data_IF_161822761815
#
_entry.id   IF_161822761815
#
_cell.length_a   1.000
_cell.length_b   1.000
_cell.length_c   1.000
_cell.angle_alpha   90.00
_cell.angle_beta   90.00
_cell.angle_gamma   90.00
#
_symmetry.space_group_name_H-M   'P 1'
#
loop_
_entity.id
_entity.type
_entity.pdbx_description
1 polymer ?
#
# COMPACT_ATOMS: atom_id res chain seq x y z
N UNK A 1 9.92 -18.59 -12.81
CA UNK A 1 9.91 -17.04 -12.04
C UNK A 1 8.95 -16.91 -11.32
N UNK A 2 9.00 -16.56 -9.94
CA UNK A 2 7.97 -16.24 -9.50
C UNK A 2 7.07 -14.83 -9.54
N UNK A 3 5.70 -14.55 -9.79
CA UNK A 3 5.13 -13.42 -10.30
C UNK A 3 5.15 -12.40 -8.69
N UNK A 4 5.58 -11.17 -9.25
CA UNK A 4 5.56 -10.39 -7.97
C UNK A 4 4.29 -9.36 -8.12
N UNK A 5 4.42 -9.11 -6.72
CA UNK A 5 3.61 -7.96 -5.94
C UNK A 5 4.52 -6.93 -5.78
N UNK A 6 3.88 -5.57 -6.57
CA UNK A 6 4.79 -4.57 -6.09
C UNK A 6 3.71 -3.31 -5.20
N UNK A 7 4.55 -2.98 -4.32
CA UNK A 7 3.70 -2.15 -3.09
C UNK A 7 4.42 -0.96 -3.09
N UNK A 8 4.06 0.26 -4.10
CA UNK A 8 4.02 1.30 -4.22
C UNK A 8 3.21 2.73 -3.23
N UNK A 9 3.72 3.55 -2.69
CA UNK A 9 2.99 4.26 -1.38
C UNK A 9 4.11 5.19 -0.65
N UNK A 10 3.63 5.71 0.18
CA UNK A 10 4.11 6.62 1.16
C UNK A 10 5.07 5.71 2.56
N UNK A 11 4.91 6.59 3.79
CA UNK A 11 5.58 5.84 4.69
C UNK A 11 5.04 4.58 4.70
N UNK A 12 3.28 4.68 4.88
CA UNK A 12 2.39 3.48 5.33
C UNK A 12 2.97 2.27 4.48
N UNK A 13 3.51 2.34 3.61
CA UNK A 13 3.89 1.34 2.74
C UNK A 13 5.46 0.96 2.59
N UNK A 14 5.97 2.45 3.48
CA UNK A 14 7.48 2.60 3.54
C UNK A 14 7.67 1.49 5.01
N UNK A 15 6.68 1.60 5.60
CA UNK A 15 7.01 0.68 6.86
C UNK A 15 6.07 -0.78 6.85
N UNK A 16 5.06 -1.21 5.95
CA UNK A 16 4.97 -2.43 5.60
C UNK A 16 5.21 -3.87 6.04
N UNK A 17 6.93 -3.84 5.27
CA UNK A 17 8.02 -4.60 6.17
C UNK A 17 8.27 -4.12 7.70
N UNK A 18 8.12 -3.65 8.66
CA UNK A 18 8.61 -3.54 9.93
C UNK A 18 7.77 -4.84 10.85
N UNK A 19 8.04 -4.90 11.84
CA UNK A 19 7.60 -5.95 12.72
C UNK A 19 6.24 -5.74 12.65
N UNK A 20 5.15 -7.03 12.44
CA UNK A 20 3.94 -7.47 12.33
C UNK A 20 3.37 -5.94 10.30
N UNK A 21 3.91 -6.16 10.40
CA UNK A 21 3.35 -5.13 8.57
C UNK A 21 2.81 -5.54 8.00
N UNK A 22 2.08 -5.42 6.93
CA UNK A 22 1.17 -6.04 6.29
C UNK A 22 1.66 -6.61 5.16
N UNK A 23 3.15 -5.68 4.54
CA UNK A 23 3.52 -6.19 3.06
C UNK A 23 4.78 -7.25 3.96
N UNK A 24 5.20 -7.25 5.07
CA UNK A 24 6.22 -8.48 5.88
C UNK A 24 4.84 -9.75 5.84
N UNK A 25 3.69 -9.53 6.12
CA UNK A 25 2.81 -10.64 6.22
C UNK A 25 2.20 -11.04 4.59
N UNK A 26 2.43 -10.26 3.61
CA UNK A 26 1.96 -10.51 2.49
C UNK A 26 3.30 -11.50 2.04
N UNK A 27 4.43 -10.96 2.48
CA UNK A 27 5.63 -12.07 2.06
C UNK A 27 5.89 -13.35 2.55
N UNK A 28 5.24 -13.61 4.12
CA UNK A 28 5.11 -14.57 4.65
C UNK A 28 4.15 -15.86 4.17
N UNK A 29 3.04 -14.76 3.66
CA UNK A 29 1.69 -15.42 3.06
C UNK A 29 2.14 -16.04 2.03
N UNK A 30 2.99 -15.74 1.06
CA UNK A 30 3.19 -15.81 -0.77
C UNK A 30 4.38 -16.53 -0.75
N UNK A 31 5.33 -17.24 0.71
CA UNK A 31 6.26 -17.63 1.03
C UNK A 31 6.51 -18.79 -0.20
N UNK A 32 7.83 -18.65 -1.30
CA UNK A 32 8.02 -19.64 -2.25
C UNK A 32 6.95 -19.48 -3.05
N UNK A 33 5.94 -18.61 -3.47
CA UNK A 33 4.92 -18.42 -4.08
C UNK A 33 5.13 -17.32 -5.31
N UNK A 34 5.17 -15.90 -4.44
CA UNK A 34 5.56 -15.03 -5.17
C UNK A 34 6.73 -14.16 -4.42
N UNK A 35 7.01 -13.13 -4.93
CA UNK A 35 7.82 -12.00 -4.52
C UNK A 35 6.93 -10.89 -4.20
N UNK A 36 7.50 -10.04 -2.72
CA UNK A 36 6.53 -8.77 -2.53
C UNK A 36 7.90 -7.72 -2.91
N UNK A 37 7.79 -6.76 -3.56
CA UNK A 37 8.44 -5.93 -4.18
C UNK A 37 7.86 -4.44 -3.01
N UNK A 38 8.90 -3.82 -2.22
CA UNK A 38 8.45 -3.00 -1.36
C UNK A 38 8.99 -1.54 -2.50
N UNK A 39 8.27 -0.52 -2.64
CA UNK A 39 8.19 0.87 -3.09
C UNK A 39 7.90 1.97 -1.97
N UNK A 40 8.09 1.86 -1.04
CA UNK A 40 7.26 2.92 0.10
C UNK A 40 8.23 3.89 0.34
N UNK A 41 7.94 5.24 0.36
CA UNK A 41 8.97 6.47 0.00
C UNK A 41 8.46 7.11 1.12
N UNK A 42 8.41 7.80 2.45
CA UNK A 42 8.14 8.02 3.54
C UNK A 42 7.71 9.99 3.09
N UNK A 43 6.86 10.42 3.79
CA UNK A 43 6.32 11.93 3.18
C UNK A 43 6.36 12.08 2.16
N UNK A 44 5.74 11.20 1.08
CA UNK A 44 5.49 11.57 -0.34
C UNK A 44 4.08 11.74 -0.95
N UNK A 45 4.00 12.31 -1.39
CA UNK A 45 2.62 12.84 -1.77
C UNK A 45 2.51 12.17 -3.33
N UNK A 46 1.37 11.98 -3.90
CA UNK A 46 1.05 12.27 -5.37
C UNK A 46 1.86 12.89 -6.50
N UNK A 47 2.53 13.96 -5.91
CA UNK A 47 2.73 15.08 -7.15
C UNK A 47 4.45 14.21 -6.97
N UNK A 48 5.00 14.14 -5.96
CA UNK A 48 6.88 13.46 -5.96
C UNK A 48 6.99 12.66 -6.34
N UNK A 49 5.53 11.48 -6.04
CA UNK A 49 6.00 10.47 -6.38
C UNK A 49 5.45 10.19 -8.01
N UNK A 50 5.09 10.98 -8.40
CA UNK A 50 5.06 10.99 -10.18
C UNK A 50 6.91 11.63 -10.77
N UNK A 51 7.23 12.10 -10.26
CA UNK A 51 8.58 12.71 -10.60
C UNK A 51 9.76 11.75 -10.46
N UNK A 52 9.63 10.59 -9.01
CA UNK A 52 10.78 9.44 -8.62
C UNK A 52 9.74 8.03 -9.69
N UNK A 53 8.47 8.26 -10.26
CA UNK A 53 7.68 7.14 -11.20
C UNK A 53 8.68 5.61 -11.39
N UNK A 54 9.60 6.81 -12.48
CA UNK A 54 10.21 5.49 -13.35
C UNK A 54 11.60 5.22 -12.28
N UNK A 55 12.21 5.83 -12.14
CA UNK A 55 12.99 5.59 -10.83
C UNK A 55 12.98 4.48 -9.96
N UNK A 56 11.91 4.96 -9.36
CA UNK A 56 11.52 4.17 -8.32
C UNK A 56 11.05 2.58 -8.78
N UNK A 57 10.17 2.18 -10.09
CA UNK A 57 9.81 1.32 -10.37
C UNK A 57 11.07 0.18 -11.50
N UNK A 58 12.24 1.06 -11.17
CA UNK A 58 13.17 -0.19 -11.46
C UNK A 58 13.87 -0.88 -11.06
N UNK A 59 14.15 -2.53 -11.96
CA UNK A 59 13.88 -3.69 -10.96
C UNK A 59 12.76 -3.85 -10.15
N UNK A 60 11.41 -3.32 -10.17
CA UNK A 60 10.72 -3.81 -9.45
C UNK A 60 9.57 -5.04 -10.45
N UNK A 61 9.88 -4.89 -11.59
CA UNK A 61 9.60 -6.23 -12.71
C UNK A 61 11.00 -7.02 -12.64
N UNK A 62 10.88 -8.24 -12.87
CA UNK A 62 11.80 -8.91 -13.14
C UNK A 62 11.89 -10.33 -14.47
N UNK A 63 12.73 -10.90 -15.24
CA UNK A 63 12.27 -11.27 -15.96
C UNK A 63 11.67 -11.48 -17.73
N UNK A 64 12.09 -9.76 -17.47
CA UNK A 64 10.65 -9.54 -18.33
C UNK A 64 9.23 -9.53 -18.63
N UNK A 65 8.97 -10.37 -17.24
CA UNK A 65 7.14 -10.07 -16.82
C UNK A 65 6.78 -8.93 -15.91
N UNK A 66 5.64 -9.31 -16.40
CA UNK A 66 4.81 -7.79 -15.39
C UNK A 66 4.58 -8.31 -14.11
N UNK A 67 4.26 -7.87 -12.76
CA UNK A 67 3.80 -7.78 -12.10
C UNK A 67 2.63 -8.26 -11.72
N UNK A 68 2.39 -9.14 -11.07
CA UNK A 68 0.80 -10.08 -11.12
C UNK A 68 -0.16 -8.79 -10.45
N UNK A 69 0.21 -7.78 -9.10
CA UNK A 69 -0.10 -6.45 -8.93
C UNK A 69 0.50 -5.67 -8.41
N UNK A 70 -0.29 -4.29 -8.70
CA UNK A 70 0.63 -3.26 -8.17
C UNK A 70 -0.57 -2.23 -7.41
N UNK A 71 -0.19 -2.61 -6.25
CA UNK A 71 -0.62 -0.87 -5.07
C UNK A 71 -0.37 0.07 -5.38
N UNK A 72 -1.30 0.55 -5.41
CA UNK A 72 -0.69 2.31 -5.17
C UNK A 72 -2.02 3.00 -3.92
N UNK A 73 -1.17 3.73 -2.71
CA UNK A 73 -1.54 3.76 -1.85
C UNK A 73 -0.55 5.39 -1.25
N UNK A 74 -1.73 6.03 -1.50
CA UNK A 74 -1.04 7.66 -1.36
C UNK A 74 -2.29 8.21 -0.87
N UNK A 75 -2.32 9.77 -0.33
CA UNK A 75 -2.81 10.19 -0.50
C UNK A 75 -2.93 11.11 1.34
N UNK A 76 -2.50 10.37 1.95
CA UNK A 76 -2.30 10.35 3.85
C UNK A 76 -1.56 11.82 3.60
N UNK A 77 -0.38 12.14 2.82
CA UNK A 77 0.53 13.04 3.11
C UNK A 77 -0.37 14.78 1.80
N UNK A 78 -1.44 14.28 0.94
CA UNK A 78 -1.56 15.15 0.02
C UNK A 78 -2.95 15.72 0.78
N UNK A 79 -3.56 14.69 1.80
CA UNK A 79 -4.64 15.46 2.34
C UNK A 79 -3.99 16.31 3.43
N UNK A 80 -3.40 17.02 3.78
CA UNK A 80 -2.65 17.93 4.93
C UNK A 80 -3.33 19.15 4.56
N UNK A 81 -4.05 19.70 5.34
CA UNK A 81 -4.23 21.35 5.39
C UNK A 81 -3.41 22.14 5.07
N UNK A 82 -3.48 23.08 3.96
CA UNK A 82 -2.80 23.78 3.17
C UNK A 82 -1.95 25.14 4.09
N UNK A 83 -2.84 25.05 5.15
CA UNK A 83 -2.99 26.65 5.76
C UNK A 83 -1.95 26.04 7.63
N UNK A 84 -1.36 24.48 7.83
CA UNK A 84 -1.02 24.27 8.88
C UNK A 84 0.07 23.70 8.90
N UNK A 85 1.33 23.50 9.68
CA UNK A 85 2.61 22.43 9.75
C UNK A 85 2.46 21.79 9.10
N UNK A 86 3.23 21.57 7.75
CA UNK A 86 3.92 20.32 7.14
C UNK A 86 2.54 20.76 5.49
N UNK A 87 1.77 22.24 5.51
CA UNK A 87 0.70 22.61 4.52
C UNK A 87 1.75 21.76 3.05
N UNK A 88 3.57 22.11 3.13
CA UNK A 88 4.19 21.93 1.83
C UNK A 88 3.66 20.44 1.14
N UNK A 89 3.50 19.50 2.04
CA UNK A 89 3.05 18.00 1.34
C UNK A 89 1.51 18.05 1.05
N UNK A 90 0.82 19.30 0.79
CA UNK A 90 -0.79 19.27 0.74
C UNK A 90 -0.24 19.32 -0.98
N UNK A 91 -1.39 18.33 -1.67
CA UNK A 91 -1.53 18.19 -3.08
C UNK A 91 -2.89 18.81 -3.03
N UNK A 92 -3.25 19.92 -3.73
CA UNK A 92 -5.07 20.03 -3.94
C UNK A 92 -5.84 18.85 -4.48
N UNK A 93 -6.93 18.68 -4.38
CA UNK A 93 -7.94 17.27 -4.57
C UNK A 93 -7.95 16.70 -6.08
N UNK A 94 -8.01 18.15 -6.85
CA UNK A 94 -8.14 17.69 -8.44
C UNK A 94 -6.91 17.26 -8.85
N UNK A 95 -5.64 18.21 -8.36
CA UNK A 95 -4.48 17.60 -8.68
C UNK A 95 -4.41 16.23 -8.35
N UNK A 96 -5.15 15.91 -6.91
CA UNK A 96 -4.25 14.62 -6.52
C UNK A 96 -5.33 13.04 -7.58
N UNK A 97 -6.46 13.52 -7.74
CA UNK A 97 -6.90 13.00 -8.54
C UNK A 97 -6.48 12.51 -9.62
N UNK A 98 -6.02 13.41 -10.54
CA UNK A 98 -4.87 13.82 -12.10
C UNK A 98 -3.39 12.88 -11.95
N UNK A 99 -2.98 13.01 -10.37
CA UNK A 99 -2.02 12.48 -10.29
C UNK A 99 -2.01 10.76 -9.94
N UNK A 100 -3.38 10.60 -9.70
CA UNK A 100 -3.86 9.02 -9.28
C UNK A 100 -3.81 8.76 -10.89
N UNK A 101 -4.51 9.63 -11.77
CA UNK A 101 -4.70 9.11 -13.15
C UNK A 101 -3.63 8.74 -13.79
N UNK A 102 -2.30 9.67 -14.01
CA UNK A 102 -1.37 9.60 -14.27
C UNK A 102 -0.31 8.49 -14.11
N UNK A 103 -0.49 8.58 -12.74
CA UNK A 103 0.13 6.83 -12.13
C UNK A 103 0.01 5.92 -12.35
N UNK A 104 -1.56 5.18 -12.29
CA UNK A 104 -2.05 4.41 -12.99
C UNK A 104 -2.07 4.06 -14.63
N UNK A 105 -2.10 5.25 -15.49
CA UNK A 105 -1.68 5.04 -16.55
C UNK A 105 -0.14 4.67 -17.00
N UNK A 106 0.86 5.26 -16.09
CA UNK A 106 2.02 4.82 -16.47
C UNK A 106 2.16 3.42 -15.96
N UNK A 107 1.65 2.61 -15.18
CA UNK A 107 1.90 1.29 -14.89
C UNK A 107 0.79 0.28 -16.07
N UNK A 108 -0.13 1.04 -16.25
CA UNK A 108 -0.91 0.12 -17.12
C UNK A 108 -0.22 0.29 -18.79
N UNK A 109 0.63 1.64 -18.74
CA UNK A 109 1.51 1.27 -20.26
C UNK A 109 2.76 0.05 -19.92
N UNK A 110 3.34 0.69 -18.78
CA UNK A 110 4.46 0.00 -18.06
C UNK A 110 4.85 -1.97 -18.16
N UNK A 111 3.43 -1.91 -17.54
CA UNK A 111 3.02 -3.36 -17.24
C UNK A 111 1.44 -3.70 -18.16
N UNK A 112 1.17 -3.68 -19.02
CA UNK A 112 -0.08 -3.94 -19.56
C UNK A 112 -0.87 -5.39 -18.85
N UNK A 113 -0.83 -6.08 -17.96
CA UNK A 113 -1.21 -7.62 -17.54
C UNK A 113 -1.12 -7.52 -16.57
N UNK A 114 -0.66 -6.78 -15.52
CA UNK A 114 -0.72 -6.19 -13.96
C UNK A 114 -1.80 -5.48 -13.38
N UNK A 115 -2.47 -5.99 -12.21
CA UNK A 115 -3.48 -5.73 -11.60
C UNK A 115 -3.10 -4.02 -11.28
N UNK A 116 -3.63 -3.35 -11.23
CA UNK A 116 -3.53 -1.67 -10.38
C UNK A 116 -4.54 -1.74 -9.45
N UNK A 117 -4.32 -1.64 -7.87
CA UNK A 117 -5.25 -1.96 -6.97
C UNK A 117 -4.73 -0.74 -6.41
N UNK A 118 -5.71 0.46 -6.19
CA UNK A 118 -5.63 1.71 -5.55
C UNK A 118 -6.17 1.48 -4.25
N UNK A 119 -5.90 2.13 -3.17
CA UNK A 119 -5.48 2.06 -1.65
C UNK A 119 -5.95 3.45 -1.13
N UNK A 120 -7.02 3.78 -0.39
CA UNK A 120 -7.11 4.83 0.01
C UNK A 120 -6.37 5.41 1.50
N UNK A 121 -6.18 6.71 1.33
CA UNK A 121 -5.40 7.33 2.57
C UNK A 121 -5.98 6.83 3.74
N UNK A 122 -5.40 6.32 4.96
CA UNK A 122 -6.42 5.98 6.09
C UNK A 122 -6.97 6.89 7.30
N UNK A 123 -7.51 6.68 8.17
CA UNK A 123 -7.94 7.74 8.46
C UNK A 123 -7.18 8.39 9.69
N UNK A 124 -7.58 9.03 10.18
CA UNK A 124 -6.69 10.30 10.59
C UNK A 124 -7.19 10.26 12.30
N UNK A 125 -6.72 10.41 13.37
CA UNK A 125 -6.61 9.99 14.53
C UNK A 125 -5.93 11.87 15.63
N UNK A 126 -6.77 12.85 15.17
CA UNK A 126 -6.17 14.10 15.46
C UNK A 126 -5.81 14.33 16.72
N UNK A 127 -6.33 13.79 17.62
CA UNK A 127 -5.82 13.64 19.18
C UNK A 127 -4.03 12.95 18.86
N UNK A 128 -4.10 12.30 19.09
CA UNK A 128 -2.84 11.16 18.82
C UNK A 128 -1.98 12.10 18.12
N UNK A 129 -2.33 12.93 16.74
CA UNK A 129 -1.27 13.50 15.75
C UNK A 129 -0.56 14.65 16.33
N UNK A 130 -1.71 14.97 16.80
CA UNK A 130 -1.51 16.48 17.75
C UNK A 130 0.06 16.70 18.73
N UNK A 131 -0.95 14.84 19.32
CA UNK A 131 0.38 14.70 20.96
C UNK A 131 1.70 14.04 19.63
N UNK A 132 1.80 13.45 19.34
CA UNK A 132 3.04 12.94 18.18
C UNK A 132 3.70 13.95 18.01
N UNK A 133 2.97 15.22 17.30
CA UNK A 133 3.65 16.41 17.07
C UNK A 133 4.10 17.41 17.81
N UNK A 134 3.69 17.89 18.60
CA UNK A 134 3.72 18.70 19.67
C UNK A 134 3.84 18.19 21.47
N UNK A 135 3.60 17.43 21.65
CA UNK A 135 3.47 16.63 22.96
C UNK A 135 2.56 16.90 23.75
N UNK A 136 2.03 16.93 25.17
CA UNK A 136 1.48 17.70 25.75
C UNK A 136 0.89 19.08 26.52
N UNK A 137 1.61 19.58 26.02
CA UNK A 137 2.07 20.81 26.30
C UNK A 137 2.14 22.18 25.50
N UNK A 138 1.91 21.73 23.94
CA UNK A 138 1.91 23.07 23.09
C UNK A 138 1.19 23.87 23.03
N UNK A 139 0.79 25.66 22.87
CA UNK A 139 -0.44 26.18 23.06
C UNK A 139 -0.69 26.24 21.60
N UNK A 140 0.15 25.80 20.57
CA UNK A 140 -0.07 25.93 19.13
C UNK A 140 -0.47 24.76 18.54
N UNK A 141 -1.20 24.08 19.37
CA UNK A 141 -1.65 22.29 18.94
C UNK A 141 -2.37 22.84 17.75
N UNK A 142 -2.94 22.69 16.67
CA UNK A 142 -3.45 22.29 15.38
C UNK A 142 -2.78 21.17 14.37
N UNK A 143 -3.96 20.74 14.21
CA UNK A 143 -4.05 19.46 13.41
C UNK A 143 -3.55 19.26 12.01
N UNK A 144 -2.37 19.14 11.71
CA UNK A 144 -2.08 19.76 10.45
C UNK A 144 -2.88 18.26 9.64
N UNK A 145 -3.37 17.36 9.63
CA UNK A 145 -4.64 16.77 9.34
C UNK A 145 -5.76 16.71 9.85
N UNK A 146 -6.31 16.47 9.26
CA UNK A 146 -7.87 15.60 9.97
C UNK A 146 -8.18 14.47 9.21
N UNK A 147 -9.32 13.76 9.85
CA UNK A 147 -10.49 12.72 9.48
C UNK A 147 -11.30 12.96 8.36
N UNK A 148 -11.91 14.25 8.59
CA UNK A 148 -12.57 14.77 7.24
C UNK A 148 -11.80 15.04 6.23
N UNK A 149 -10.62 15.46 6.34
CA UNK A 149 -10.04 15.40 5.08
C UNK A 149 -9.37 14.65 4.30
N UNK A 150 -9.03 13.38 5.23
CA UNK A 150 -8.61 12.73 4.86
C UNK A 150 -9.60 11.38 4.04
N UNK A 151 -10.99 11.64 4.48
CA UNK A 151 -12.37 10.71 4.19
C UNK A 151 -12.53 11.93 2.42
N UNK A 152 -12.18 13.15 2.31
CA UNK A 152 -12.25 13.33 1.28
C UNK A 152 -11.45 12.77 0.01
N UNK A 153 -10.38 12.69 0.48
CA UNK A 153 -9.16 12.16 -0.42
C UNK A 153 -9.23 10.73 -0.58
N UNK A 154 -9.79 9.86 0.34
CA UNK A 154 -10.58 8.95 0.49
C UNK A 154 -11.41 8.33 -0.41
N UNK A 155 -12.65 9.53 -0.65
CA UNK A 155 -13.60 9.30 -1.79
C UNK A 155 -13.02 9.97 -2.64
N UNK A 156 -12.30 10.85 -2.93
CA UNK A 156 -11.73 11.12 -4.71
C UNK A 156 -10.87 10.38 -5.42
N UNK A 157 -10.82 8.85 -4.13
CA UNK A 157 -9.16 7.86 -4.50
C UNK A 157 -10.29 6.86 -5.02
N UNK A 158 -11.40 6.29 -4.43
CA UNK A 158 -12.28 5.74 -4.98
C UNK A 158 -13.03 5.78 -6.27
N UNK A 159 -13.71 6.98 -6.61
CA UNK A 159 -13.98 7.73 -7.51
C UNK A 159 -12.78 7.39 -8.71
N UNK A 160 -11.94 7.83 -8.72
CA UNK A 160 -10.70 7.29 -9.40
C UNK A 160 -10.24 6.10 -9.80
N UNK A 161 -10.33 5.24 -9.40
CA UNK A 161 -10.30 4.05 -9.17
C UNK A 161 -11.78 3.44 -10.41
N UNK A 162 -13.10 3.86 -9.81
CA UNK A 162 -13.96 3.50 -10.31
C UNK A 162 -14.07 3.92 -12.00
N UNK A 163 -14.00 5.00 -12.04
CA UNK A 163 -13.78 5.87 -13.25
C UNK A 163 -12.35 5.09 -14.76
N UNK A 164 -11.36 4.85 -13.78
CA UNK A 164 -10.94 3.76 -14.57
C UNK A 164 -11.06 1.62 -14.13
N UNK A 165 -12.03 1.48 -14.04
CA UNK A 165 -12.52 0.39 -13.66
C UNK A 165 -11.43 -0.68 -12.81
N UNK A 166 -10.72 0.25 -12.05
CA UNK A 166 -9.74 -0.37 -11.68
C UNK A 166 -10.27 -0.70 -9.74
N UNK A 167 -9.92 -2.33 -9.32
CA UNK A 167 -9.77 -2.57 -8.16
C UNK A 167 -9.37 -1.63 -7.14
N UNK A 168 -10.47 -1.47 -5.83
CA UNK A 168 -9.91 -0.06 -4.74
C UNK A 168 -10.29 -0.71 -3.13
N UNK A 169 -9.22 -0.51 -2.01
CA UNK A 169 -9.19 -0.98 -0.84
C UNK A 169 -9.54 0.52 -0.19
N UNK A 170 -10.89 0.76 0.34
CA UNK A 170 -11.53 1.60 1.09
C UNK A 170 -11.36 1.68 2.68
N UNK A 171 -9.77 1.16 3.19
CA UNK A 171 -8.85 1.38 4.53
C UNK A 171 -9.66 2.29 5.53
N UNK A 172 -9.84 3.87 4.89
CA UNK A 172 -10.22 4.49 5.32
C UNK A 172 -12.13 4.58 6.27
N UNK A 173 -12.77 3.93 5.27
CA UNK A 173 -13.83 2.91 5.61
C UNK A 173 -13.36 1.53 6.64
N UNK A 174 -12.81 0.52 6.28
CA UNK A 174 -12.43 -0.44 6.46
C UNK A 174 -12.39 -0.38 7.98
N UNK A 175 -11.53 0.65 8.17
CA UNK A 175 -10.90 0.66 9.71
C UNK A 175 -11.22 1.58 10.34
N UNK A 176 -12.79 2.37 10.63
CA UNK A 176 -13.76 2.68 11.28
C UNK A 176 -14.50 1.73 11.60
N UNK A 177 -14.90 0.59 10.87
CA UNK A 177 -15.41 -0.90 11.44
C UNK A 177 -15.15 -0.86 13.14
N UNK A 178 -14.41 -0.65 13.00
CA UNK A 178 -13.33 -1.37 14.94
C UNK A 178 -14.34 -0.50 15.69
N UNK A 179 -14.68 -0.22 17.00
CA UNK A 179 -14.85 0.59 17.95
C UNK A 179 -13.65 1.18 18.28
N UNK A 180 -12.47 1.22 18.94
CA UNK A 180 -11.22 1.46 18.98
C UNK A 180 -10.35 1.62 18.40
N UNK A 181 -10.85 2.08 17.14
CA UNK A 181 -9.65 1.80 15.85
C UNK A 181 -8.74 3.40 16.02
N UNK A 182 -9.20 4.38 16.42
CA UNK A 182 -8.46 5.53 16.56
C UNK A 182 -6.86 5.67 17.42
N UNK A 183 -7.19 4.19 18.43
CA UNK A 183 -5.78 3.82 19.18
C UNK A 183 -5.28 2.15 18.86
N UNK A 184 -6.31 1.33 18.62
CA UNK A 184 -6.23 -0.14 18.62
C UNK A 184 -5.21 -0.10 17.21
N UNK A 185 -5.71 0.51 15.94
CA UNK A 185 -5.16 0.46 14.76
C UNK A 185 -3.99 1.76 14.29
N UNK A 186 -4.31 2.70 15.17
CA UNK A 186 -2.94 3.87 14.51
C UNK A 186 -1.81 4.09 15.60
N UNK A 187 -1.10 4.12 16.04
CA UNK A 187 0.15 4.30 16.58
C UNK A 187 0.45 6.02 16.93
N UNK A 188 0.37 6.72 16.28
CA UNK A 188 0.91 7.75 16.18
C UNK A 188 -0.15 9.11 15.78
N UNK A 189 -1.99 8.07 15.22
CA UNK A 189 -2.77 8.75 14.79
C UNK A 189 -2.42 8.87 13.19
N UNK A 190 -1.93 8.09 12.47
CA UNK A 190 -1.69 8.27 11.46
C UNK A 190 -0.84 7.32 10.64
N UNK A 191 0.05 6.45 11.51
CA UNK A 191 0.50 5.33 10.89
C UNK A 191 0.51 3.78 11.96
N UNK A 192 0.19 2.76 11.05
CA UNK A 192 -0.48 2.02 11.56
C UNK A 192 0.14 1.03 12.42
N UNK A 193 -0.48 0.26 13.80
CA UNK A 193 -0.45 -0.78 14.59
C UNK A 193 -0.07 -2.21 13.98
N UNK A 194 0.48 -2.84 14.51
CA UNK A 194 0.26 -4.18 13.86
C UNK A 194 -1.08 -4.44 13.73
N UNK A 195 -2.19 -4.47 14.72
CA UNK A 195 -3.29 -4.42 14.51
C UNK A 195 -4.33 -3.96 12.82
N UNK A 196 -3.77 -2.48 12.89
CA UNK A 196 -4.02 -1.65 11.82
C UNK A 196 -3.23 -2.64 10.20
N UNK A 197 -2.11 -2.80 11.12
CA UNK A 197 -1.73 -3.27 9.27
C UNK A 197 -2.54 -4.98 9.30
N UNK A 198 -2.68 -5.71 10.06
CA UNK A 198 -3.66 -6.90 9.88
C UNK A 198 -5.08 -6.24 9.35
N UNK A 199 -5.83 -5.28 9.22
CA UNK A 199 -6.78 -5.02 8.73
C UNK A 199 -6.59 -4.97 7.15
N UNK A 200 -5.53 -3.92 7.09
CA UNK A 200 -5.13 -3.80 5.53
C UNK A 200 -4.94 -4.82 5.09
N UNK A 201 -4.14 -6.05 5.52
CA UNK A 201 -3.50 -6.81 5.21
C UNK A 201 -4.86 -8.32 4.61
N UNK A 202 -5.36 -7.72 5.29
CA UNK A 202 -6.67 -9.05 5.34
C UNK A 202 -7.52 -8.60 4.21
N UNK A 203 -7.50 -6.95 3.52
CA UNK A 203 -8.48 -6.75 2.81
C UNK A 203 -7.23 -6.46 1.39
N UNK A 204 -5.88 -6.23 1.31
CA UNK A 204 -5.60 -6.60 0.25
C UNK A 204 -5.08 -8.51 -0.03
N UNK A 205 -5.46 -9.35 0.72
CA UNK A 205 -5.70 -10.80 0.55
C UNK A 205 -7.07 -10.99 0.03
N UNK A 206 -7.86 -10.92 0.18
CA UNK A 206 -9.60 -10.05 -0.14
C UNK A 206 -9.12 -10.33 -1.80
N UNK A 207 -9.17 -9.01 -1.80
CA UNK A 207 -9.00 -8.12 -3.16
C UNK A 207 -7.92 -9.09 -4.46
N UNK A 208 -6.53 -9.54 -3.83
CA UNK A 208 -6.07 -10.74 -4.68
C UNK A 208 -6.91 -11.88 -4.72
N UNK A 209 -7.40 -12.75 -3.89
CA UNK A 209 -8.52 -13.53 -4.31
C UNK A 209 -9.02 -13.56 -5.21
N UNK A 210 -9.53 -11.53 -5.65
CA UNK A 210 -11.09 -11.86 -5.70
C UNK A 210 -10.25 -11.56 -7.53
N UNK A 211 -9.08 -11.60 -7.82
CA UNK A 211 -8.51 -10.81 -9.41
C UNK A 211 -7.63 -12.53 -9.44
N UNK A 212 -8.34 -13.72 -9.06
CA UNK A 212 -7.81 -15.03 -9.00
C UNK A 212 -6.47 -15.18 -8.66
N UNK A 213 -5.52 -14.45 -7.69
CA UNK A 213 -4.68 -14.54 -6.98
C UNK A 213 -3.90 -14.88 -5.52
N UNK A 214 -4.10 -15.96 -5.25
CA UNK A 214 -4.17 -17.13 -4.05
C UNK A 214 -2.68 -17.82 -3.65
N UNK A 215 -2.85 -18.24 -2.55
CA UNK A 215 -1.93 -19.82 -2.70
C UNK A 215 -2.10 -20.82 -3.42
N UNK A 216 -3.58 -21.09 -3.38
CA UNK A 216 -4.13 -22.36 -4.02
C UNK A 216 -4.06 -22.32 -5.49
N UNK A 217 -3.80 -21.40 -6.32
CA UNK A 217 -3.88 -20.29 -7.64
C UNK A 217 -2.20 -20.72 -8.08
N UNK A 218 -1.17 -20.63 -7.08
CA UNK A 218 0.46 -20.21 -7.53
C UNK A 218 1.03 -21.73 -7.12
N UNK A 219 2.16 -21.97 -7.77
CA UNK A 219 2.73 -22.77 -7.92
C UNK A 219 3.68 -22.51 -6.86
N UNK A 220 3.93 -23.58 -5.70
CA UNK A 220 5.55 -23.44 -4.94
C UNK A 220 6.14 -23.26 -6.02
N UNK A 221 7.58 -22.48 -5.52
CA UNK A 221 9.16 -22.39 -6.54
C UNK A 221 9.99 -23.87 -5.38
N UNK A 222 10.59 -24.65 -6.46
CA UNK A 222 10.99 -25.94 -6.49
C UNK A 222 10.69 -26.97 -5.32
N UNK A 223 11.01 -27.86 -5.48
CA UNK A 223 10.53 -29.16 -4.59
C UNK A 223 10.40 -29.10 -3.23
N UNK A 224 9.68 -29.58 -2.47
CA UNK A 224 9.57 -29.44 -0.79
C UNK A 224 11.03 -30.50 -0.53
N UNK A 225 11.49 -30.88 0.57
CA UNK A 225 12.74 -31.09 0.67
C UNK A 225 11.88 -32.75 1.08
N UNK A 226 11.08 -33.46 0.82
CA UNK A 226 10.65 -34.96 1.15
C UNK A 226 10.21 -35.11 -0.61
N UNK A 227 10.37 -34.13 -1.40
CA UNK A 227 10.28 -34.63 -2.70
C UNK A 227 11.56 -35.29 -3.23
N UNK A 228 12.52 -34.61 -2.59
CA UNK A 228 13.70 -34.98 -3.28
C UNK A 228 14.13 -36.24 -3.16
N UNK A 229 14.53 -37.16 -4.02
CA UNK A 229 15.37 -38.45 -3.53
C UNK A 229 16.67 -37.94 -3.16
N UNK A 230 16.95 -38.44 -1.80
CA UNK A 230 18.37 -38.28 -1.45
C UNK A 230 19.64 -39.58 -2.44
N UNK A 231 19.25 -40.23 -3.45
CA UNK A 231 19.91 -40.99 -3.64
C UNK A 231 19.91 -40.41 -5.27
N UNK A 232 19.13 -39.48 -5.90
CA UNK A 232 18.53 -38.89 -6.97
C UNK A 232 18.42 -37.10 -6.97
N UNK A 233 19.32 -36.02 -6.63
CA UNK A 233 18.61 -35.57 -6.19
C UNK A 233 17.91 -34.65 -7.58
N UNK A 234 18.80 -34.99 -8.16
CA UNK A 234 18.72 -34.17 -9.38
C UNK A 234 17.40 -34.00 -10.69
N UNK A 235 16.95 -35.25 -10.42
CA UNK A 235 15.24 -35.55 -10.85
C UNK A 235 14.62 -34.78 -10.37
N UNK A 236 14.51 -34.42 -9.55
CA UNK A 236 13.64 -33.47 -8.45
C UNK A 236 13.50 -31.87 -9.67
N UNK A 237 15.07 -31.46 -9.71
CA UNK A 237 15.46 -29.83 -10.29
C UNK A 237 15.07 -29.62 -11.95
N UNK A 238 14.73 -31.08 -12.54
CA UNK A 238 14.41 -30.82 -13.91
C UNK A 238 12.82 -30.75 -14.10
N UNK A 239 12.87 -29.17 -13.33
CA UNK A 239 12.06 -28.68 -14.15
C UNK A 239 11.37 -27.47 -15.31
#
# INVERSE_FOLDING_TARGET
>A
MRPRLVLFGDSITEQSFASGGWGAALADHFARQADVVLRGFDGYNTRWALKVLDRAMERAAAGGADPAAVTVFFGANDANLPDRSQGHQHVPLAEYQDNLRAICAHFKNKWPSAAIILITPPPIYEPARIRHKYGDNDPSRQPERTNEAAGTYAQACIAVAKELDYPVIDIWTQMQQFPDWQTSALCDGLHFTPFGNKILFDEVLKMLGSIGFSQQSLPSDLPLYHQIDPKDPLKAFEI
#
